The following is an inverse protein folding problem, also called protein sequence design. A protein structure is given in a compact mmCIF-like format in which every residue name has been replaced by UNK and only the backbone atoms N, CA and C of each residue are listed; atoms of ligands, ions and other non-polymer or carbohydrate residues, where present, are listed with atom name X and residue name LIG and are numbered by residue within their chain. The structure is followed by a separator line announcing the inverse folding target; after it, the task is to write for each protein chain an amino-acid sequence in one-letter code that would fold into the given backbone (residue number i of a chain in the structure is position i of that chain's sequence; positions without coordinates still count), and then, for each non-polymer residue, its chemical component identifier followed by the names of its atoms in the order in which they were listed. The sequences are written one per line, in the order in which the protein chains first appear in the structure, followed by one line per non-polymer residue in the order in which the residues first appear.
data_IF_103716004532
#
_entry.id   IF_103716004532
#
_cell.length_a   1.000
_cell.length_b   1.000
_cell.length_c   1.000
_cell.angle_alpha   90.00
_cell.angle_beta   90.00
_cell.angle_gamma   90.00
#
_symmetry.space_group_name_H-M   'P 1'
#
loop_
_entity.id
_entity.type
_entity.pdbx_description
1 polymer ?
#
# COMPACT_ATOMS: atom_id res chain seq x y z
N UNK A 1 -20.93 -17.25 13.17
CA UNK A 1 -20.59 -16.79 12.31
C UNK A 1 -19.38 -17.84 11.69
N UNK A 2 -19.67 -18.64 10.53
CA UNK A 2 -18.76 -19.77 9.98
C UNK A 2 -17.90 -19.24 8.57
N UNK A 3 -17.09 -19.28 8.66
CA UNK A 3 -15.80 -18.94 7.00
C UNK A 3 -16.47 -19.00 5.80
N UNK A 4 -16.75 -18.29 4.94
CA UNK A 4 -16.81 -18.02 3.41
C UNK A 4 -16.94 -20.11 3.18
N UNK A 5 -15.85 -20.22 3.12
CA UNK A 5 -15.10 -21.56 2.44
C UNK A 5 -15.66 -22.73 3.38
N UNK A 6 -16.45 -22.82 4.52
CA UNK A 6 -17.12 -23.56 4.64
C UNK A 6 -18.00 -24.00 3.74
N UNK A 7 -18.91 -23.05 3.10
CA UNK A 7 -20.22 -22.74 2.49
C UNK A 7 -19.18 -23.44 0.88
N UNK A 8 -18.10 -22.67 0.10
CA UNK A 8 -18.05 -23.45 -1.19
C UNK A 8 -17.23 -24.67 -1.05
N UNK A 9 -16.43 -25.31 -0.04
CA UNK A 9 -16.22 -26.38 0.20
C UNK A 9 -17.20 -27.35 0.49
N UNK A 10 -17.90 -26.94 1.45
CA UNK A 10 -19.55 -27.93 1.20
C UNK A 10 -20.32 -27.66 0.20
N UNK A 11 -20.60 -26.76 -1.19
CA UNK A 11 -20.75 -27.03 -2.03
C UNK A 11 -20.02 -27.80 -3.12
N UNK A 12 -18.69 -27.82 -3.10
CA UNK A 12 -18.42 -28.55 -4.16
C UNK A 12 -17.80 -30.28 -3.53
N UNK A 13 -17.88 -30.48 -2.22
CA UNK A 13 -17.82 -31.91 -2.21
C UNK A 13 -19.82 -32.15 -1.50
N UNK A 14 -20.60 -31.25 -2.20
CA UNK A 14 -21.72 -32.04 -2.17
C UNK A 14 -22.37 -32.29 -0.24
N UNK A 15 -21.90 -31.60 0.66
CA UNK A 15 -21.59 -31.75 1.66
C UNK A 15 -22.24 -30.31 2.58
N UNK A 16 -23.30 -30.00 2.46
CA UNK A 16 -23.31 -28.67 3.13
C UNK A 16 -23.71 -28.22 4.60
N UNK A 17 -23.02 -27.40 5.22
CA UNK A 17 -23.28 -27.53 6.44
C UNK A 17 -24.90 -26.93 7.03
N UNK A 18 -25.16 -27.23 8.45
CA UNK A 18 -26.87 -27.62 8.66
C UNK A 18 -27.30 -26.34 8.10
N UNK A 19 -26.74 -25.14 8.58
CA UNK A 19 -26.69 -23.78 7.91
C UNK A 19 -27.64 -23.56 7.12
N UNK A 20 -26.75 -23.99 5.97
CA UNK A 20 -26.83 -23.69 4.11
C UNK A 20 -27.57 -24.62 3.74
N UNK A 21 -28.02 -25.46 4.68
CA UNK A 21 -29.42 -26.36 4.30
C UNK A 21 -31.00 -25.73 4.38
N UNK A 22 -30.62 -25.03 5.58
CA UNK A 22 -31.42 -23.93 6.09
C UNK A 22 -32.04 -22.26 5.16
N UNK A 23 -31.07 -22.08 4.19
CA UNK A 23 -31.63 -21.50 3.06
C UNK A 23 -32.22 -21.31 2.25
N UNK A 24 -33.62 -19.89 2.57
CA UNK A 24 -34.54 -19.81 1.82
C UNK A 24 -35.35 -18.41 1.26
N UNK A 25 -36.55 -18.32 1.19
CA UNK A 25 -36.62 -16.78 0.80
C UNK A 25 -36.35 -15.81 2.07
N UNK A 26 -36.66 -16.86 3.33
CA UNK A 26 -36.69 -16.13 4.57
C UNK A 26 -35.10 -15.36 5.07
N UNK A 27 -34.01 -15.85 4.21
CA UNK A 27 -33.07 -16.08 4.88
C UNK A 27 -32.70 -14.45 4.16
N UNK A 28 -31.36 -13.97 5.13
CA UNK A 28 -30.68 -13.07 5.10
C UNK A 28 -29.07 -13.63 5.01
N UNK A 29 -28.37 -13.90 4.63
CA UNK A 29 -26.88 -13.83 4.65
C UNK A 29 -26.22 -12.55 4.41
N UNK A 30 -25.40 -12.23 5.76
CA UNK A 30 -24.36 -10.49 5.08
C UNK A 30 -22.97 -11.71 5.23
N UNK A 31 -22.02 -11.31 4.37
CA UNK A 31 -20.90 -11.47 4.32
C UNK A 31 -20.25 -10.45 5.26
N UNK A 32 -19.80 -10.68 6.05
CA UNK A 32 -18.59 -9.33 6.40
C UNK A 32 -17.48 -9.77 5.88
N UNK A 33 -16.46 -8.31 5.74
CA UNK A 33 -15.07 -8.45 5.25
C UNK A 33 -15.04 -8.88 3.73
N UNK A 34 -16.03 -8.39 3.30
CA UNK A 34 -16.22 -9.05 1.63
C UNK A 34 -15.11 -8.45 0.65
N UNK A 35 -14.06 -7.63 1.10
CA UNK A 35 -13.45 -7.28 0.53
C UNK A 35 -12.01 -8.44 0.45
N UNK A 36 -12.05 -8.96 1.23
CA UNK A 36 -10.95 -10.08 1.50
C UNK A 36 -11.47 -11.08 0.52
N UNK A 37 -12.46 -11.42 0.32
CA UNK A 37 -13.24 -12.63 -0.50
C UNK A 37 -12.69 -12.62 -1.81
N UNK A 38 -12.19 -13.88 -2.65
CA UNK A 38 -12.04 -14.21 -3.62
C UNK A 38 -12.98 -14.07 -4.81
N UNK A 39 -13.28 -13.54 -6.08
CA UNK A 39 -14.32 -13.19 -6.77
C UNK A 39 -15.21 -14.89 -7.02
N UNK A 40 -14.36 -15.85 -7.25
CA UNK A 40 -15.13 -17.10 -7.97
C UNK A 40 -16.12 -17.45 -6.34
N UNK A 41 -14.95 -17.35 -4.96
CA UNK A 41 -15.98 -17.99 -3.61
C UNK A 41 -16.95 -16.65 -3.66
N UNK A 42 -16.88 -15.67 -3.82
CA UNK A 42 -18.01 -14.76 -3.59
C UNK A 42 -19.46 -15.31 -4.67
N UNK A 43 -18.95 -15.33 -6.05
CA UNK A 43 -19.87 -15.67 -6.95
C UNK A 43 -20.62 -17.05 -6.62
N UNK A 44 -19.83 -18.12 -6.03
CA UNK A 44 -20.39 -19.28 -5.87
C UNK A 44 -21.47 -19.23 -4.75
N UNK A 45 -20.80 -18.33 -3.28
CA UNK A 45 -21.54 -18.43 -2.69
C UNK A 45 -23.03 -17.78 -2.58
N UNK A 46 -22.78 -16.14 -3.12
CA UNK A 46 -23.84 -15.57 -3.90
C UNK A 46 -24.95 -16.33 -4.62
N UNK A 47 -24.46 -17.00 -5.66
CA UNK A 47 -25.28 -18.09 -6.38
C UNK A 47 -26.20 -19.40 -6.11
N UNK A 48 -25.48 -19.70 -4.59
CA UNK A 48 -26.13 -20.56 -4.17
C UNK A 48 -27.33 -20.19 -2.65
N UNK A 49 -27.02 -19.01 -2.59
CA UNK A 49 -28.37 -17.91 -1.65
C UNK A 49 -29.08 -17.57 -2.54
N UNK A 50 -28.84 -16.58 -3.52
CA UNK A 50 -29.91 -16.43 -4.66
C UNK A 50 -30.87 -17.33 -5.05
N UNK A 51 -29.59 -19.08 -5.51
CA UNK A 51 -30.94 -19.89 -6.20
C UNK A 51 -31.71 -20.14 -5.48
N UNK A 52 -31.32 -19.70 -3.77
CA UNK A 52 -32.92 -20.56 -2.96
C UNK A 52 -33.44 -19.70 -2.72
N UNK A 53 -33.46 -18.51 -3.00
CA UNK A 53 -34.66 -17.42 -3.03
C UNK A 53 -34.31 -16.63 -1.68
N UNK A 54 -32.68 -16.67 -1.24
CA UNK A 54 -32.31 -16.21 -0.17
C UNK A 54 -31.77 -14.53 -0.52
N UNK A 55 -31.84 -13.56 0.67
CA UNK A 55 -30.81 -12.68 0.12
C UNK A 55 -29.38 -12.40 0.69
N UNK A 56 -28.41 -11.66 -0.07
CA UNK A 56 -27.55 -11.41 0.11
C UNK A 56 -27.01 -10.19 0.75
N UNK A 57 -25.96 -9.78 1.73
CA UNK A 57 -25.86 -8.33 1.80
C UNK A 57 -23.91 -8.38 1.92
N UNK A 58 -23.37 -7.69 1.23
CA UNK A 58 -22.16 -7.17 2.02
C UNK A 58 -21.72 -6.77 2.39
N UNK A 59 -20.82 -6.90 3.32
CA UNK A 59 -19.84 -5.51 4.42
C UNK A 59 -18.49 -5.81 4.19
N UNK A 60 -17.98 -4.94 3.95
CA UNK A 60 -16.48 -4.94 3.66
C UNK A 60 -16.34 -3.56 3.62
N UNK A 61 -14.94 -2.90 3.50
CA UNK A 61 -14.05 -1.75 3.34
C UNK A 61 -13.24 -2.50 2.10
N UNK A 62 -13.32 -1.63 0.79
CA UNK A 62 -12.88 -1.73 -0.40
C UNK A 62 -11.21 -1.32 -0.61
N UNK A 63 -10.74 -0.60 0.31
CA UNK A 63 -9.69 0.24 0.81
C UNK A 63 -8.88 -0.11 1.82
N UNK A 64 -8.98 -1.79 2.45
CA UNK A 64 -8.12 -2.22 3.80
C UNK A 64 -7.68 -3.65 2.39
N UNK A 65 -6.97 -4.71 3.23
CA UNK A 65 -6.19 -5.30 2.74
C UNK A 65 -7.43 -6.21 1.51
N UNK A 66 -6.25 -6.15 0.10
CA UNK A 66 -7.05 -6.92 -1.01
C UNK A 66 -6.97 -7.94 -0.12
N UNK A 67 -7.90 -9.07 -1.39
CA UNK A 67 -7.62 -10.59 -1.06
C UNK A 67 -6.85 -11.16 -1.86
N UNK A 68 -5.92 -12.28 -1.12
CA UNK A 68 -4.76 -12.85 -1.50
C UNK A 68 -4.86 -13.68 -3.32
N UNK A 69 -6.00 -13.63 -3.36
CA UNK A 69 -6.79 -14.39 -4.85
C UNK A 69 -6.98 -13.13 -5.66
N UNK A 70 -7.14 -13.42 -6.80
CA UNK A 70 -8.35 -12.37 -7.68
C UNK A 70 -9.21 -11.63 -7.08
N UNK A 71 -8.94 -10.91 -6.43
CA UNK A 71 -10.69 -10.33 -5.98
C UNK A 71 -10.85 -8.74 -6.82
N UNK A 72 -11.43 -7.61 -6.01
CA UNK A 72 -11.76 -6.38 -6.40
C UNK A 72 -13.33 -6.04 -6.86
N UNK A 73 -14.44 -7.02 -6.73
CA UNK A 73 -15.46 -7.38 -7.04
C UNK A 73 -16.85 -6.22 -6.29
N UNK A 74 -15.88 -5.97 -4.63
CA UNK A 74 -16.79 -5.51 -4.11
C UNK A 74 -16.87 -3.96 -4.26
N UNK A 75 -15.34 -3.34 -4.89
CA UNK A 75 -15.33 -2.47 -6.00
C UNK A 75 -15.82 -2.09 -6.74
N UNK A 76 -16.28 -2.70 -8.20
CA UNK A 76 -16.75 -3.20 -9.03
C UNK A 76 -18.67 -2.89 -8.69
N UNK A 77 -18.79 -3.65 -8.04
CA UNK A 77 -20.33 -3.47 -7.44
C UNK A 77 -20.54 -2.24 -7.01
N UNK A 78 -19.99 -1.66 -6.27
CA UNK A 78 -20.16 -0.18 -5.63
C UNK A 78 -19.63 1.11 -7.14
N UNK A 79 -18.69 0.64 -7.37
CA UNK A 79 -18.96 1.60 -8.81
C UNK A 79 -19.51 1.34 -10.08
N UNK A 80 -20.30 0.21 -10.14
CA UNK A 80 -21.74 0.28 -11.18
C UNK A 80 -23.06 0.29 -10.77
N UNK A 81 -23.35 -0.27 -9.47
CA UNK A 81 -24.22 -0.57 -8.54
C UNK A 81 -25.06 0.33 -7.49
N UNK A 82 -23.61 1.17 -7.28
CA UNK A 82 -23.46 1.93 -6.00
C UNK A 82 -23.50 1.35 -4.74
N UNK A 83 -23.14 1.85 -3.76
CA UNK A 83 -22.65 1.19 -2.45
C UNK A 83 -23.18 2.18 -1.61
N UNK A 84 -23.99 1.98 -0.09
CA UNK A 84 -23.91 2.81 1.04
C UNK A 84 -23.12 2.28 1.53
N UNK A 85 -22.39 4.40 1.59
CA UNK A 85 -21.07 3.91 1.97
C UNK A 85 -21.15 4.80 3.33
N UNK A 86 -20.16 4.14 4.16
CA UNK A 86 -20.32 5.23 5.66
C UNK A 86 -19.26 6.27 5.69
N UNK A 87 -19.85 6.97 4.51
CA UNK A 87 -19.01 8.75 4.64
C UNK A 87 -18.74 9.66 5.37
N UNK A 88 -19.87 9.91 6.10
CA UNK A 88 -20.41 10.48 7.08
C UNK A 88 -20.03 9.80 8.31
N UNK A 89 -19.25 10.55 9.49
CA UNK A 89 -19.28 10.11 10.92
C UNK A 89 -20.83 10.72 11.39
N UNK A 90 -21.63 9.86 10.84
CA UNK A 90 -22.84 9.65 11.13
C UNK A 90 -23.84 8.93 12.17
N UNK A 91 -23.97 8.97 13.19
CA UNK A 91 -24.82 8.77 14.04
C UNK A 91 -25.06 7.08 14.47
N UNK A 92 -24.42 6.57 14.67
CA UNK A 92 -24.80 5.25 15.97
C UNK A 92 -24.25 6.38 17.18
N UNK A 93 -24.62 7.78 17.03
CA UNK A 93 -24.19 8.22 18.79
C UNK A 93 -22.78 8.62 19.38
N UNK A 94 -21.59 7.18 18.93
CA UNK A 94 -20.31 7.99 19.22
C UNK A 94 -19.01 7.39 17.76
N UNK A 95 -18.27 7.77 17.33
CA UNK A 95 -17.55 7.27 16.90
C UNK A 95 -16.79 6.17 17.50
N UNK A 96 -17.10 4.64 17.47
CA UNK A 96 -17.00 3.82 18.59
C UNK A 96 -15.45 2.86 18.29
N UNK A 97 -14.89 3.29 17.04
CA UNK A 97 -13.15 3.30 17.12
C UNK A 97 -12.04 4.10 17.04
N UNK A 98 -12.29 5.20 17.16
CA UNK A 98 -11.00 6.14 17.36
C UNK A 98 -11.69 7.24 18.47
N UNK A 99 -10.77 7.83 19.52
CA UNK A 99 -11.26 8.44 20.43
C UNK A 99 -10.90 10.31 19.74
N UNK A 100 -10.08 10.41 18.98
CA UNK A 100 -9.74 11.77 18.03
C UNK A 100 -10.52 12.02 16.85
N UNK A 101 -11.70 12.56 17.08
CA UNK A 101 -12.33 12.76 15.16
C UNK A 101 -11.57 13.60 14.65
N UNK A 102 -10.09 14.17 14.81
CA UNK A 102 -9.16 13.97 13.56
C UNK A 102 -8.05 13.30 13.53
N UNK A 103 -7.90 12.04 13.92
CA UNK A 103 -7.56 10.71 13.71
C UNK A 103 -8.24 10.31 12.74
N UNK A 104 -9.55 10.28 13.05
CA UNK A 104 -10.57 9.30 12.45
C UNK A 104 -10.54 9.97 11.16
N UNK A 105 -10.60 11.54 10.48
CA UNK A 105 -10.72 12.27 9.64
C UNK A 105 -9.80 12.08 8.71
N UNK A 106 -8.28 11.78 9.63
CA UNK A 106 -7.02 11.46 8.98
C UNK A 106 -6.84 10.33 8.21
N UNK A 107 -7.37 9.60 8.96
CA UNK A 107 -7.59 7.91 8.61
C UNK A 107 -8.25 7.91 7.12
N UNK A 108 -9.52 8.73 6.70
CA UNK A 108 -10.30 8.48 5.66
C UNK A 108 -9.45 8.79 4.60
N UNK A 109 -8.45 10.22 4.66
CA UNK A 109 -7.79 10.67 3.77
C UNK A 109 -6.66 10.01 3.48
N UNK A 110 -5.97 8.89 4.09
CA UNK A 110 -4.94 7.89 4.30
C UNK A 110 -5.68 7.19 3.51
N UNK A 111 -7.01 6.29 3.64
CA UNK A 111 -8.12 5.75 2.68
C UNK A 111 -7.60 5.90 1.46
N UNK A 112 -8.15 7.56 1.05
CA UNK A 112 -8.37 7.74 -0.62
C UNK A 112 -6.88 8.14 -1.09
N UNK A 113 -5.95 8.09 0.07
CA UNK A 113 -4.40 8.38 -0.74
C UNK A 113 -4.30 9.97 -0.72
N UNK A 114 -4.80 10.44 0.01
CA UNK A 114 -4.84 12.14 -0.08
C UNK A 114 -3.38 12.42 0.55
N UNK A 115 -2.13 12.96 0.09
CA UNK A 115 -1.28 13.31 1.49
C UNK A 115 -1.09 14.29 2.18
N UNK A 116 -2.49 14.72 2.01
CA UNK A 116 -2.48 16.18 3.21
C UNK A 116 -2.97 15.64 4.76
N UNK A 117 -3.15 13.70 4.60
CA UNK A 117 -3.35 12.98 5.44
C UNK A 117 -2.22 12.69 6.05
N UNK A 118 -1.40 13.29 5.61
CA UNK A 118 0.26 12.65 6.53
C UNK A 118 0.65 13.67 7.21
N UNK A 119 0.31 14.72 7.08
CA UNK A 119 0.17 16.24 7.81
C UNK A 119 -0.24 15.96 9.36
N UNK A 120 -1.43 15.08 9.64
CA UNK A 120 -1.92 15.00 10.89
C UNK A 120 -0.89 14.32 11.57
N UNK A 121 -0.46 13.30 11.19
CA UNK A 121 0.82 12.42 11.71
C UNK A 121 1.76 12.85 11.97
N UNK A 122 2.48 13.56 11.22
CA UNK A 122 3.73 14.14 11.45
C UNK A 122 3.48 15.83 12.59
N UNK A 123 2.57 16.31 12.35
CA UNK A 123 1.94 17.28 13.33
C UNK A 123 1.74 16.55 14.67
N UNK A 124 0.88 15.85 15.05
CA UNK A 124 0.81 14.87 16.28
C UNK A 124 1.75 14.15 16.66
N UNK A 125 2.86 14.05 15.95
CA UNK A 125 4.40 13.26 16.69
C UNK A 125 3.98 11.66 16.56
N UNK A 126 2.93 11.67 15.69
CA UNK A 126 2.80 10.13 15.43
C UNK A 126 3.85 9.18 14.28
N UNK A 127 4.53 9.95 13.48
CA UNK A 127 5.58 9.11 12.48
C UNK A 127 6.37 9.38 13.48
N UNK A 128 7.59 8.42 13.07
CA UNK A 128 9.04 8.06 13.85
C UNK A 128 9.53 7.60 13.05
N UNK A 129 11.26 8.00 13.30
CA UNK A 129 11.91 7.82 11.82
C UNK A 129 13.51 7.01 12.56
N UNK A 130 13.76 6.37 12.07
CA UNK A 130 15.40 5.91 12.55
C UNK A 130 15.70 4.74 11.30
N UNK A 131 16.77 4.06 11.61
CA UNK A 131 16.92 3.06 10.57
C UNK A 131 16.91 1.80 11.29
N UNK A 132 16.84 0.53 10.73
CA UNK A 132 16.26 -0.52 10.61
C UNK A 132 16.29 -1.35 12.47
N UNK A 133 16.95 -0.93 12.69
CA UNK A 133 17.72 -1.13 14.55
C UNK A 133 17.11 -0.12 15.15
N UNK A 134 17.10 0.83 14.79
CA UNK A 134 16.43 1.81 16.16
C UNK A 134 15.07 2.25 15.72
N UNK A 135 14.41 1.79 14.88
CA UNK A 135 12.80 1.97 14.42
C UNK A 135 12.49 0.52 15.11
N UNK A 136 12.63 -0.10 15.24
CA UNK A 136 11.99 -1.69 16.12
C UNK A 136 12.06 -1.12 17.60
N UNK A 137 13.93 -0.68 18.04
CA UNK A 137 14.05 -0.60 19.14
C UNK A 137 12.56 0.44 19.90
N UNK A 138 12.41 1.93 19.33
CA UNK A 138 11.08 2.34 19.09
C UNK A 138 10.23 2.62 19.64
N UNK A 139 9.64 1.23 18.45
CA UNK A 139 8.47 0.73 18.08
C UNK A 139 7.50 -0.07 19.63
N UNK A 140 9.47 -1.05 20.27
CA UNK A 140 9.16 -1.95 21.24
C UNK A 140 8.89 -1.37 22.53
N UNK A 141 9.50 -0.20 22.38
CA UNK A 141 10.01 1.45 23.55
C UNK A 141 8.50 1.29 23.86
N UNK A 142 7.96 1.92 22.92
CA UNK A 142 6.61 2.80 23.05
C UNK A 142 5.47 2.00 23.85
N UNK A 143 5.41 0.48 22.52
CA UNK A 143 4.63 -1.04 23.26
C UNK A 143 4.55 -0.64 25.08
N UNK A 144 5.89 -1.01 25.34
CA UNK A 144 6.50 -1.69 26.70
C UNK A 144 5.70 -0.46 27.44
N UNK A 145 5.88 0.80 26.77
CA UNK A 145 5.28 2.02 28.09
C UNK A 145 4.11 2.17 28.69
N UNK A 146 3.25 1.30 26.80
CA UNK A 146 1.55 1.49 27.38
C UNK A 146 1.18 0.50 27.82
N UNK A 147 2.26 -0.55 27.90
CA UNK A 147 1.66 -2.31 28.33
C UNK A 147 1.92 -1.98 29.78
N UNK A 148 3.22 -0.64 30.58
CA UNK A 148 3.76 -0.75 31.87
C UNK A 148 2.12 0.37 32.57
N UNK A 149 1.52 1.00 31.56
CA UNK A 149 0.24 2.29 31.93
C UNK A 149 -0.95 1.17 32.06
N UNK A 150 -0.75 -0.02 31.64
CA UNK A 150 -2.21 -0.90 31.75
C UNK A 150 -3.35 -0.54 30.54
N UNK A 151 -2.83 -0.07 29.04
CA UNK A 151 -3.12 0.07 28.08
C UNK A 151 -2.77 -1.29 26.86
N UNK A 152 -4.18 -1.62 26.51
CA UNK A 152 -3.55 -2.40 25.28
C UNK A 152 -3.00 -2.32 24.05
N UNK A 153 -1.87 -2.37 23.82
CA UNK A 153 -0.91 -2.08 22.83
C UNK A 153 -0.31 -3.39 21.79
N UNK A 154 -0.65 -3.29 20.63
CA UNK A 154 -0.21 -3.98 19.46
C UNK A 154 0.91 -3.70 18.61
N UNK A 155 1.89 -4.01 18.72
CA UNK A 155 2.98 -3.99 17.54
C UNK A 155 2.80 -4.89 16.12
N UNK A 156 2.86 -4.21 14.50
CA UNK A 156 3.03 -4.60 13.93
C UNK A 156 4.10 -4.74 12.86
N UNK A 157 4.34 -4.93 11.90
CA UNK A 157 5.80 -5.57 10.91
C UNK A 157 4.75 -5.87 9.57
N UNK A 158 5.22 -5.40 8.98
CA UNK A 158 5.47 -5.85 7.13
C UNK A 158 5.78 -7.33 6.85
N UNK A 159 7.11 -7.76 7.36
CA UNK A 159 7.43 -8.96 7.08
C UNK A 159 7.39 -9.95 8.79
N UNK A 160 7.54 -11.49 8.33
CA UNK A 160 7.57 -12.30 9.47
C UNK A 160 8.57 -12.25 10.41
N UNK A 161 9.77 -12.30 9.73
CA UNK A 161 11.12 -11.26 10.16
C UNK A 161 11.50 -10.64 11.27
N UNK A 162 10.60 -9.55 11.10
CA UNK A 162 10.68 -8.48 11.76
C UNK A 162 9.58 -8.66 13.36
N UNK A 163 8.32 -9.21 12.55
CA UNK A 163 7.26 -9.39 14.04
C UNK A 163 8.30 -10.75 14.76
N UNK A 164 9.20 -11.43 14.08
CA UNK A 164 9.49 -12.66 14.93
C UNK A 164 10.84 -11.86 15.93
N UNK A 165 11.74 -10.63 15.48
CA UNK A 165 12.29 -9.91 15.95
C UNK A 165 11.62 -9.15 17.60
N UNK A 166 10.28 -8.45 16.81
CA UNK A 166 9.91 -7.32 17.97
C UNK A 166 9.62 -8.79 19.65
N UNK A 167 8.84 -9.83 18.62
CA UNK A 167 8.36 -10.78 19.14
C UNK A 167 9.58 -10.97 20.58
N UNK A 168 10.88 -11.19 19.91
CA UNK A 168 11.88 -11.74 21.03
C UNK A 168 12.38 -10.28 21.92
N UNK A 169 12.18 -9.33 21.00
CA UNK A 169 12.47 -7.97 22.12
C UNK A 169 10.92 -8.06 23.69
N UNK A 170 10.16 -8.02 22.64
CA UNK A 170 8.86 -8.08 23.96
C UNK A 170 9.19 -9.21 25.38
N UNK A 171 9.58 -10.42 24.70
CA UNK A 171 9.81 -12.03 25.51
C UNK A 171 10.78 -11.28 26.60
N UNK A 172 12.07 -10.86 25.99
CA UNK A 172 13.52 -10.14 26.51
C UNK A 172 13.09 -9.59 27.98
N UNK A 173 12.46 -9.03 27.55
CA UNK A 173 11.92 -7.64 28.09
C UNK A 173 10.91 -8.26 29.72
N UNK A 174 9.78 -8.87 29.13
CA UNK A 174 8.77 -9.15 30.08
C UNK A 174 9.92 -10.12 31.06
N UNK A 175 10.83 -11.14 30.67
CA UNK A 175 11.60 -12.37 31.23
C UNK A 175 12.86 -10.66 32.51
N UNK A 176 13.18 -9.88 32.22
CA UNK A 176 13.58 -9.04 33.14
C UNK A 176 14.79 -9.66 33.67
N UNK A 177 15.84 -10.73 32.94
CA UNK A 177 16.88 -11.45 33.08
C UNK A 177 16.32 -12.53 34.40
N UNK A 178 15.25 -12.89 34.43
CA UNK A 178 15.13 -13.57 35.65
C UNK A 178 15.28 -15.03 35.02
N UNK A 179 15.29 -15.91 36.28
CA UNK A 179 16.01 -17.53 36.04
C UNK A 179 14.64 -18.07 34.78
N UNK A 180 14.95 -18.44 33.31
CA UNK A 180 14.29 -19.19 32.92
C UNK A 180 13.55 -20.47 33.41
N UNK A 181 12.04 -20.48 33.11
CA UNK A 181 11.50 -21.45 33.76
C UNK A 181 11.70 -22.77 32.41
N UNK A 182 10.48 -23.90 32.86
CA UNK A 182 9.86 -24.60 31.49
C UNK A 182 10.04 -24.00 30.10
N UNK A 183 10.54 -24.31 29.06
CA UNK A 183 10.63 -22.97 28.06
C UNK A 183 10.12 -24.24 26.71
N UNK A 184 9.54 -23.80 25.53
CA UNK A 184 9.36 -24.66 24.69
C UNK A 184 9.81 -23.57 22.89
N UNK A 185 9.97 -24.16 22.24
CA UNK A 185 10.64 -23.79 20.86
C UNK A 185 9.52 -23.82 20.15
N UNK A 186 9.06 -22.98 19.89
CA UNK A 186 8.26 -22.07 18.31
C UNK A 186 8.16 -22.09 16.84
N UNK A 187 7.15 -22.31 15.79
CA UNK A 187 7.15 -21.87 14.76
C UNK A 187 8.32 -21.22 14.10
N UNK A 188 8.55 -19.35 14.52
CA UNK A 188 8.80 -18.79 14.44
C UNK A 188 10.18 -18.91 14.71
N UNK A 189 10.96 -19.33 15.47
CA UNK A 189 12.30 -19.44 16.15
C UNK A 189 12.71 -19.36 17.82
N UNK A 190 11.11 -18.07 17.88
CA UNK A 190 11.17 -18.08 19.40
C UNK A 190 10.82 -19.36 19.97
N UNK A 191 11.24 -18.95 21.48
CA UNK A 191 10.46 -19.70 23.04
C UNK A 191 9.49 -19.39 23.28
N UNK A 192 8.36 -20.07 23.92
CA UNK A 192 7.58 -19.66 24.92
C UNK A 192 7.66 -20.29 26.39
N UNK A 193 7.27 -19.53 27.37
CA UNK A 193 7.47 -20.27 28.72
C UNK A 193 5.89 -19.11 29.29
N UNK A 194 5.84 -19.98 30.86
CA UNK A 194 4.78 -19.30 31.89
C UNK A 194 4.25 -17.64 31.51
N UNK A 195 3.50 -17.33 30.96
CA UNK A 195 3.09 -15.83 31.39
C UNK A 195 2.84 -15.43 29.55
N UNK A 196 4.16 -15.83 28.94
CA UNK A 196 3.79 -15.83 27.29
C UNK A 196 2.66 -15.24 26.62
N UNK A 197 2.24 -14.53 25.72
CA UNK A 197 0.98 -14.27 24.79
C UNK A 197 1.70 -14.94 23.51
N UNK A 198 0.90 -16.16 23.19
CA UNK A 198 0.97 -16.69 22.01
C UNK A 198 0.07 -16.66 20.61
N UNK A 199 0.16 -17.11 19.71
CA UNK A 199 -0.52 -16.99 18.38
C UNK A 199 -0.91 -18.06 17.77
N UNK A 200 -2.28 -18.68 17.51
CA UNK A 200 -2.16 -19.78 16.78
C UNK A 200 -2.17 -19.28 15.37
N UNK A 201 -1.39 -20.37 14.57
CA UNK A 201 -1.50 -20.05 13.13
C UNK A 201 -2.36 -20.77 12.05
N UNK A 202 -2.84 -22.02 12.62
CA UNK A 202 -3.80 -23.07 11.84
C UNK A 202 -4.67 -23.06 12.52
N UNK A 203 -5.73 -23.29 11.41
CA UNK A 203 -7.39 -24.07 12.09
C UNK A 203 -7.04 -25.38 12.15
N UNK A 204 -7.32 -25.83 13.59
CA UNK A 204 -7.29 -27.11 14.26
C UNK A 204 -8.54 -27.65 14.85
N UNK A 205 -9.44 -27.96 14.43
CA UNK A 205 -10.75 -27.99 14.45
C UNK A 205 -10.99 -29.20 15.92
N UNK A 206 -9.72 -30.40 15.76
CA UNK A 206 -9.51 -31.07 17.09
C UNK A 206 -9.24 -30.67 18.27
N UNK A 207 -8.54 -29.99 18.34
CA UNK A 207 -8.69 -29.09 19.64
C UNK A 207 -9.41 -28.15 19.83
N UNK A 208 -10.97 -28.60 20.79
CA UNK A 208 -11.32 -27.94 21.11
C UNK A 208 -11.25 -27.21 23.01
N UNK A 209 -11.61 -26.38 22.70
CA UNK A 209 -11.55 -26.26 24.14
C UNK A 209 -13.28 -25.75 25.09
N UNK A 210 -13.91 -25.38 23.99
CA UNK A 210 -15.66 -25.53 24.08
C UNK A 210 -16.66 -26.28 23.36
N UNK A 211 -17.84 -26.14 23.78
CA UNK A 211 -18.63 -27.33 22.79
C UNK A 211 -18.70 -26.75 21.44
N UNK A 212 -18.15 -25.37 21.31
CA UNK A 212 -18.61 -24.30 19.58
C UNK A 212 -17.27 -23.82 19.59
N UNK A 213 -15.76 -23.79 20.48
CA UNK A 213 -14.83 -23.58 20.30
C UNK A 213 -13.98 -24.32 19.74
N UNK A 214 -12.88 -23.94 19.22
CA UNK A 214 -11.49 -25.18 18.70
C UNK A 214 -11.08 -23.76 18.29
N UNK A 215 -9.63 -23.77 17.83
CA UNK A 215 -8.33 -22.99 17.82
C UNK A 215 -8.74 -22.74 16.57
N UNK A 216 -8.41 -21.56 16.10
CA UNK A 216 -8.46 -20.88 14.84
C UNK A 216 -7.35 -19.88 14.62
N UNK A 217 -7.10 -20.08 13.87
CA UNK A 217 -5.44 -19.11 13.11
C UNK A 217 -6.27 -17.37 13.62
N UNK A 218 -5.02 -17.14 14.28
CA UNK A 218 -5.24 -15.72 15.10
C UNK A 218 -5.46 -15.55 16.17
N UNK A 219 -6.26 -16.88 16.65
CA UNK A 219 -6.26 -16.81 18.39
C UNK A 219 -5.29 -16.72 18.95
N UNK A 220 -5.66 -15.51 20.32
CA UNK A 220 -4.61 -15.00 20.96
C UNK A 220 -4.68 -16.00 22.20
N UNK A 221 -3.59 -16.48 22.67
CA UNK A 221 -3.53 -17.14 24.12
C UNK A 221 -2.83 -16.70 24.94
N UNK A 222 -2.65 -17.00 26.59
CA UNK A 222 -1.63 -16.81 27.50
C UNK A 222 -0.96 -18.18 28.00
N UNK A 223 0.34 -18.65 28.05
CA UNK A 223 0.72 -19.65 28.24
C UNK A 223 0.48 -19.73 30.07
N UNK A 224 0.02 -20.92 30.53
CA UNK A 224 -0.43 -21.32 31.47
C UNK A 224 0.44 -22.29 32.47
N UNK A 225 0.86 -22.98 31.45
CA UNK A 225 1.70 -24.52 31.34
C UNK A 225 2.44 -24.91 30.44
N UNK A 226 3.79 -25.57 30.73
CA UNK A 226 4.33 -25.87 29.86
C UNK A 226 4.69 -27.55 30.06
N UNK A 227 4.32 -28.54 29.49
CA UNK A 227 4.60 -29.84 29.32
C UNK A 227 5.78 -30.25 29.54
N UNK A 228 6.13 -31.41 29.87
CA UNK A 228 7.60 -32.00 29.84
C UNK A 228 7.76 -32.27 28.64
N UNK A 229 6.67 -32.71 27.95
CA UNK A 229 6.75 -33.22 26.41
C UNK A 229 6.55 -32.12 25.32
N UNK A 230 6.75 -31.06 25.77
CA UNK A 230 7.12 -29.63 24.91
C UNK A 230 5.51 -29.41 24.18
N UNK A 231 4.31 -29.92 24.78
CA UNK A 231 3.20 -29.38 25.02
C UNK A 231 3.03 -27.89 25.90
N UNK A 232 1.90 -27.38 25.42
CA UNK A 232 1.44 -25.43 25.88
C UNK A 232 0.13 -25.71 26.28
N UNK A 233 0.29 -25.57 27.83
CA UNK A 233 -1.21 -25.11 28.62
C UNK A 233 -1.54 -23.73 28.26
N UNK A 234 -2.41 -23.42 27.42
CA UNK A 234 -3.12 -21.53 27.14
C UNK A 234 -4.43 -21.52 27.82
N UNK A 235 -5.09 -20.38 27.80
CA UNK A 235 -5.77 -19.75 28.52
C UNK A 235 -5.88 -18.30 27.24
N UNK A 236 -7.46 -17.90 27.25
CA UNK A 236 -7.74 -17.27 26.25
C UNK A 236 -8.17 -16.01 27.65
N UNK A 237 -8.47 -15.08 26.94
CA UNK A 237 -9.10 -13.51 27.94
C UNK A 237 -10.49 -14.26 28.20
N UNK A 238 -11.12 -14.94 27.72
CA UNK A 238 -12.65 -15.55 28.50
C UNK A 238 -12.18 -17.18 29.33
N UNK A 239 -11.30 -16.96 29.85
CA UNK A 239 -10.69 -18.06 31.16
C UNK A 239 -10.80 -19.18 30.32
N UNK A 240 -11.10 -19.90 28.86
CA UNK A 240 -11.03 -21.08 28.03
C UNK A 240 -9.82 -21.64 28.19
N UNK A 241 -9.24 -22.86 28.79
CA UNK A 241 -8.12 -23.42 28.54
C UNK A 241 -8.14 -24.85 27.99
N UNK A 242 -7.05 -24.49 26.80
CA UNK A 242 -6.54 -25.68 25.99
C UNK A 242 -5.13 -26.33 26.18
N UNK A 243 -4.78 -28.05 25.82
CA UNK A 243 -3.57 -27.90 25.90
C UNK A 243 -3.07 -28.11 24.07
N UNK A 244 -2.01 -27.44 23.68
CA UNK A 244 -1.67 -27.49 22.49
C UNK A 244 -0.51 -28.50 22.56
N UNK A 245 -0.87 -29.58 21.43
CA UNK A 245 0.46 -30.66 21.93
C UNK A 245 1.42 -30.07 20.34
N UNK A 246 2.83 -31.22 21.19
CA UNK A 246 3.57 -30.34 20.95
C UNK A 246 4.38 -30.29 19.54
N UNK A 247 3.67 -30.94 18.21
CA UNK A 247 3.90 -30.91 17.02
C UNK A 247 3.46 -29.56 16.47
N UNK A 248 2.19 -29.29 17.03
CA UNK A 248 0.73 -28.17 16.71
C UNK A 248 2.11 -26.91 17.39
N UNK A 249 2.57 -27.00 18.40
CA UNK A 249 3.09 -26.15 18.83
C UNK A 249 4.62 -25.69 18.00
N UNK A 250 4.91 -26.62 17.86
CA UNK A 250 6.58 -26.03 16.62
C UNK A 250 6.17 -26.11 15.08
N UNK A 251 4.82 -26.14 15.03
CA UNK A 251 4.26 -25.54 13.40
C UNK A 251 4.11 -24.58 13.36
N UNK A 252 2.76 -24.29 13.79
CA UNK A 252 1.45 -23.61 14.08
C UNK A 252 1.76 -22.76 15.17
N UNK A 253 2.33 -22.42 16.25
CA UNK A 253 2.31 -21.45 17.29
C UNK A 253 3.92 -20.71 17.14
N UNK A 254 3.40 -19.19 17.29
CA UNK A 254 4.41 -18.28 17.29
C UNK A 254 3.95 -17.46 18.48
N UNK A 255 4.81 -16.45 18.72
CA UNK A 255 4.59 -15.23 19.73
C UNK A 255 3.58 -14.48 19.27
N UNK A 256 3.10 -14.12 20.32
CA UNK A 256 1.92 -13.37 20.37
C UNK A 256 2.04 -11.50 20.26
N UNK A 257 2.80 -11.41 20.80
CA UNK A 257 3.27 -9.58 20.91
C UNK A 257 3.05 -8.29 20.05
N UNK A 258 3.45 -9.40 18.78
CA UNK A 258 3.72 -8.52 17.90
C UNK A 258 2.65 -9.52 16.24
N UNK A 259 2.47 -8.85 15.39
CA UNK A 259 1.66 -9.51 14.26
C UNK A 259 1.71 -8.88 12.81
N UNK A 260 1.91 -9.51 11.79
CA UNK A 260 1.85 -8.91 10.35
C UNK A 260 1.06 -7.74 10.50
N UNK A 261 0.88 -6.97 9.49
CA UNK A 261 -0.59 -6.12 8.78
C UNK A 261 -1.72 -6.95 8.79
N UNK A 262 -1.60 -7.62 7.81
CA UNK A 262 -2.59 -9.08 7.40
C UNK A 262 -3.11 -9.63 8.78
N UNK A 263 -2.17 -10.26 9.45
CA UNK A 263 -2.59 -10.62 10.51
C UNK A 263 -3.21 -9.89 12.12
N UNK A 264 -3.48 -8.55 11.78
CA UNK A 264 -3.87 -7.68 12.54
C UNK A 264 -5.93 -7.46 11.49
N UNK A 265 -6.06 -8.21 11.03
CA UNK A 265 -7.37 -7.96 10.42
C UNK A 265 -8.37 -7.76 11.22
N UNK A 266 -8.91 -7.02 11.36
CA UNK A 266 -10.11 -7.20 12.56
C UNK A 266 -10.43 -6.62 14.05
N UNK A 267 -8.57 -6.54 14.23
CA UNK A 267 -8.09 -6.41 15.61
C UNK A 267 -8.49 -4.67 16.07
N UNK A 268 -8.72 -4.61 16.99
CA UNK A 268 -9.07 -3.21 18.13
C UNK A 268 -8.32 -3.55 18.86
N UNK A 269 -7.36 -2.78 19.67
CA UNK A 269 -6.37 -2.17 20.59
C UNK A 269 -6.49 -0.66 20.83
N UNK A 270 -6.20 -0.68 22.13
CA UNK A 270 -5.94 0.87 22.59
C UNK A 270 -4.80 1.97 21.76
N UNK A 271 -3.74 1.27 21.84
CA UNK A 271 -2.53 1.85 20.62
C UNK A 271 -1.99 0.58 19.74
N UNK A 272 -1.74 1.28 18.89
CA UNK A 272 -0.89 0.38 17.39
C UNK A 272 0.44 1.42 17.40
N UNK A 273 1.55 0.56 17.20
CA UNK A 273 3.00 0.63 17.18
C UNK A 273 3.30 0.14 15.80
N UNK A 274 3.63 0.58 15.10
CA UNK A 274 3.66 0.16 13.40
C UNK A 274 5.37 0.31 13.00
N UNK A 275 5.71 -0.46 12.35
CA UNK A 275 7.03 -0.43 11.65
C UNK A 275 6.79 -0.72 10.25
N UNK A 276 7.73 0.42 9.45
CA UNK A 276 7.58 0.38 7.77
C UNK A 276 9.02 0.72 7.31
N UNK A 277 9.39 -0.43 6.30
CA UNK A 277 10.30 -0.16 5.67
C UNK A 277 10.27 0.80 4.30
N UNK A 278 9.07 1.25 3.90
CA UNK A 278 9.06 2.13 2.81
C UNK A 278 8.08 0.82 1.64
N UNK A 279 8.43 -0.03 1.85
CA UNK A 279 7.61 -0.90 0.63
C UNK A 279 6.27 -1.57 0.58
N UNK A 280 5.91 -1.04 1.64
CA UNK A 280 4.19 -1.10 2.04
C UNK A 280 3.71 -0.77 1.14
N UNK A 281 2.08 -1.51 0.44
CA UNK A 281 0.77 -0.39 0.12
C UNK A 281 0.34 0.31 0.91
N UNK A 282 -0.33 1.63 0.37
CA UNK A 282 -1.53 2.32 0.85
C UNK A 282 -2.46 1.68 1.89
N UNK A 283 -2.71 0.18 1.25
CA UNK A 283 -3.85 -0.54 2.41
C UNK A 283 -3.59 -0.82 3.24
N UNK A 284 -1.50 -1.41 3.02
CA UNK A 284 -1.03 -1.51 4.24
C UNK A 284 -0.83 -0.68 5.12
N UNK A 285 -0.85 0.60 5.08
CA UNK A 285 -0.39 1.80 5.69
C UNK A 285 -2.33 2.44 6.23
N UNK A 286 -3.01 2.50 5.82
CA UNK A 286 -4.68 2.32 6.42
C UNK A 286 -4.63 1.59 7.08
N UNK A 287 -4.44 -0.01 6.73
CA UNK A 287 -5.42 -0.68 7.90
C UNK A 287 -4.44 -0.37 9.25
N UNK A 288 -2.97 -0.43 8.94
CA UNK A 288 -2.03 -0.57 10.06
C UNK A 288 -3.11 0.83 11.11
N UNK A 289 -2.57 2.12 10.31
CA UNK A 289 -3.10 3.58 11.10
C UNK A 289 -4.80 3.18 11.61
N UNK A 290 -5.16 2.05 11.62
CA UNK A 290 -6.92 1.97 11.71
C UNK A 290 -6.94 1.50 13.18
N UNK A 291 -6.23 0.44 13.85
CA UNK A 291 -6.51 -1.04 14.54
C UNK A 291 -5.93 0.14 16.14
N UNK A 292 -5.35 1.40 16.33
CA UNK A 292 -5.41 1.56 17.66
C UNK A 292 -6.73 2.48 17.86
N UNK A 293 -7.30 2.57 19.10
CA UNK A 293 -8.42 3.31 19.01
C UNK A 293 -8.08 4.81 19.96
N UNK A 294 -7.08 4.98 20.33
CA UNK A 294 -6.58 6.28 21.50
C UNK A 294 -5.51 6.71 20.36
N UNK A 295 -4.28 5.59 19.76
CA UNK A 295 -3.16 6.47 19.12
C UNK A 295 -2.70 5.11 18.07
N UNK A 296 -2.50 5.79 16.82
CA UNK A 296 -1.50 4.70 16.20
C UNK A 296 -0.28 5.79 15.50
N UNK A 297 0.95 4.42 16.22
CA UNK A 297 2.32 5.71 15.72
C UNK A 297 2.80 4.42 14.45
N UNK A 298 3.46 5.29 13.67
CA UNK A 298 4.48 4.87 12.17
C UNK A 298 5.87 4.87 12.12
N UNK A 299 6.68 4.02 12.35
CA UNK A 299 8.01 3.85 12.86
C UNK A 299 8.86 3.73 11.07
N UNK A 300 9.10 4.60 10.56
CA UNK A 300 9.31 4.32 9.42
C UNK A 300 10.87 4.15 9.26
N UNK A 301 11.65 3.06 8.58
CA UNK A 301 12.91 3.26 8.14
C UNK A 301 13.06 4.37 7.10
N UNK A 302 14.11 5.04 7.65
CA UNK A 302 15.13 5.67 6.33
C UNK A 302 16.18 4.71 6.32
N UNK A 303 16.77 4.99 4.76
CA UNK A 303 17.50 4.18 4.27
C UNK A 303 18.87 4.45 5.07
N UNK A 304 19.63 3.12 4.98
CA UNK A 304 20.46 2.53 5.85
C UNK A 304 20.11 1.33 6.20
N UNK A 305 20.53 -0.31 6.30
CA UNK A 305 20.95 -1.34 6.00
C UNK A 305 21.47 -1.09 7.87
N UNK A 306 21.69 -0.56 8.45
CA UNK A 306 22.61 -0.03 9.81
C UNK A 306 24.19 -0.65 9.53
N UNK A 307 24.43 -0.76 8.03
CA UNK A 307 25.88 -1.51 8.36
C UNK A 307 26.74 -0.60 7.46
N UNK A 308 27.82 0.02 8.07
CA UNK A 308 28.83 0.98 8.43
C UNK A 308 29.16 0.17 6.76
N UNK A 309 29.47 -0.36 6.30
CA UNK A 309 30.41 -1.18 5.11
C UNK A 309 29.42 -1.26 4.08
N UNK A 310 28.29 -0.83 3.82
CA UNK A 310 27.50 -1.16 2.97
C UNK A 310 27.57 -0.15 1.79
N UNK A 311 27.81 -0.51 0.58
CA UNK A 311 28.58 -0.34 -0.78
C UNK A 311 27.65 1.28 -0.75
N UNK A 312 27.95 2.38 -1.45
CA UNK A 312 27.11 3.74 -1.52
C UNK A 312 26.37 3.44 -3.01
N UNK A 313 24.76 3.02 -2.85
CA UNK A 313 23.86 3.34 -3.66
C UNK A 313 23.69 4.97 -4.09
N UNK A 314 22.83 5.33 -5.25
CA UNK A 314 22.16 6.53 -5.20
C UNK A 314 21.32 7.28 -4.08
N UNK A 315 20.66 6.02 -3.74
CA UNK A 315 19.78 5.93 -2.57
C UNK A 315 20.20 6.31 -0.70
N UNK A 316 21.51 6.09 -0.90
CA UNK A 316 22.57 6.13 -0.07
C UNK A 316 22.97 7.79 0.18
N UNK A 317 23.02 8.37 -1.16
CA UNK A 317 23.88 9.42 -1.73
C UNK A 317 22.47 10.71 -1.00
N UNK A 318 21.18 10.19 -1.41
CA UNK A 318 20.25 11.39 -0.90
C UNK A 318 19.15 10.69 -0.41
N UNK A 319 19.12 9.94 0.77
CA UNK A 319 18.27 9.00 1.36
C UNK A 319 17.08 10.17 1.05
N UNK A 320 15.59 9.44 1.19
CA UNK A 320 14.36 9.71 1.09
C UNK A 320 13.77 10.63 2.27
N UNK A 321 13.09 11.64 2.33
CA UNK A 321 12.71 12.31 3.83
C UNK A 321 11.68 10.92 4.32
N UNK A 322 11.30 11.08 5.27
CA UNK A 322 10.41 10.06 5.84
C UNK A 322 8.75 10.83 5.51
N UNK A 323 8.74 11.70 4.87
CA UNK A 323 7.77 12.49 4.36
C UNK A 323 7.42 11.64 2.83
N UNK A 324 8.98 11.92 1.86
CA UNK A 324 8.67 11.45 0.31
C UNK A 324 8.30 9.40 0.81
N UNK A 325 9.14 9.06 1.58
CA UNK A 325 9.06 7.67 1.89
C UNK A 325 7.25 7.28 2.08
N UNK A 326 6.82 7.98 2.81
CA UNK A 326 5.18 8.03 3.31
C UNK A 326 4.81 8.12 2.15
N UNK A 327 5.32 9.60 1.24
CA UNK A 327 3.96 9.90 0.05
C UNK A 327 4.24 8.80 -1.27
N UNK A 328 5.20 7.66 -0.80
CA UNK A 328 5.70 6.70 -2.27
C UNK A 328 4.53 5.72 -1.71
N UNK A 329 4.93 5.35 -0.18
CA UNK A 329 4.01 3.98 0.05
C UNK A 329 2.13 4.43 0.27
N UNK A 330 1.68 5.62 0.21
CA UNK A 330 0.46 6.44 0.17
C UNK A 330 0.08 5.94 -1.66
N UNK A 331 0.93 6.36 -2.66
CA UNK A 331 1.09 6.26 -4.03
C UNK A 331 0.66 4.74 -4.32
N UNK A 332 1.62 3.93 -3.23
CA UNK A 332 1.58 2.67 -4.00
C UNK A 332 0.13 1.75 -3.73
N UNK A 333 -1.32 2.06 -4.89
CA UNK A 333 -2.12 1.16 -4.62
C UNK A 333 -1.84 -0.27 -5.30
N UNK A 334 -1.76 -1.39 -4.26
CA UNK A 334 -1.80 -2.79 -4.24
C UNK A 334 -3.43 -3.21 -4.57
N UNK A 335 -4.37 -2.14 -4.26
CA UNK A 335 -5.71 -3.07 -4.22
C UNK A 335 -5.87 -3.80 -5.53
N UNK A 336 -6.47 -5.20 -5.29
CA UNK A 336 -6.97 -5.83 -6.25
C UNK A 336 -8.17 -5.14 -7.28
N UNK A 337 -7.50 -5.56 -8.55
CA UNK A 337 -7.73 -4.69 -9.45
C UNK A 337 -8.85 -5.86 -10.65
N UNK A 338 -10.11 -6.08 -10.91
CA UNK A 338 -10.36 -6.81 -11.42
C UNK A 338 -10.34 -6.79 -13.55
N UNK A 339 -10.51 -7.15 -14.25
CA UNK A 339 -10.35 -7.03 -15.54
C UNK A 339 -11.64 -5.72 -15.88
N UNK A 340 -12.32 -6.15 -15.23
CA UNK A 340 -13.30 -4.69 -15.56
C UNK A 340 -13.16 -3.56 -14.68
N UNK A 341 -12.59 -3.56 -14.03
CA UNK A 341 -12.00 -2.63 -12.86
C UNK A 341 -11.05 -1.67 -14.03
N UNK A 342 -10.00 -2.61 -14.64
CA UNK A 342 -8.75 -2.05 -15.24
C UNK A 342 -9.31 -1.84 -16.40
N UNK A 343 -10.12 -2.15 -17.59
CA UNK A 343 -10.62 -1.58 -18.65
C UNK A 343 -11.68 -0.48 -18.21
N UNK A 344 -12.19 -0.31 -17.19
CA UNK A 344 -12.44 1.01 -16.95
C UNK A 344 -11.95 1.95 -16.39
N UNK A 345 -10.24 1.58 -16.15
CA UNK A 345 -9.28 2.58 -15.79
C UNK A 345 -8.63 2.62 -17.42
N UNK A 346 -8.46 1.89 -17.79
CA UNK A 346 -7.79 2.40 -19.49
C UNK A 346 -8.83 3.20 -20.35
N UNK A 347 -9.86 2.67 -19.69
CA UNK A 347 -11.13 3.74 -20.48
C UNK A 347 -10.96 4.92 -20.20
N UNK A 348 -10.74 5.28 -18.75
CA UNK A 348 -10.60 6.50 -18.39
C UNK A 348 -10.14 7.70 -18.67
N UNK A 349 -10.55 8.96 -19.46
CA UNK A 349 -10.18 9.98 -20.14
C UNK A 349 -9.04 10.89 -19.09
N UNK A 350 -9.29 11.13 -18.24
CA UNK A 350 -8.21 11.27 -17.36
C UNK A 350 -6.88 10.76 -17.21
N UNK A 351 -6.80 9.04 -17.16
CA UNK A 351 -5.49 8.35 -17.35
C UNK A 351 -5.15 8.03 -17.93
N UNK A 352 -5.95 8.83 -19.43
CA UNK A 352 -5.02 8.79 -20.60
C UNK A 352 -4.70 9.57 -21.14
N UNK A 353 -4.79 11.00 -20.68
CA UNK A 353 -4.02 11.84 -21.07
C UNK A 353 -2.78 12.24 -21.02
N UNK A 354 -2.32 12.18 -19.84
CA UNK A 354 -1.03 11.53 -20.05
C UNK A 354 -0.29 11.18 -20.89
N UNK A 355 -0.47 9.56 -21.59
CA UNK A 355 0.19 9.01 -22.05
C UNK A 355 -0.17 9.24 -23.55
N UNK A 356 -1.53 10.06 -23.65
CA UNK A 356 -2.35 10.29 -25.21
C UNK A 356 -1.18 11.70 -25.47
N UNK A 357 -1.04 12.84 -24.36
CA UNK A 357 -0.27 13.80 -24.94
C UNK A 357 1.38 13.34 -24.73
N UNK A 358 2.15 12.06 -24.16
CA UNK A 358 3.34 11.95 -24.58
C UNK A 358 3.45 11.39 -25.78
N UNK A 359 2.71 10.49 -26.12
CA UNK A 359 2.36 9.85 -27.52
C UNK A 359 2.00 11.15 -28.85
N UNK A 360 1.23 12.04 -28.49
CA UNK A 360 0.99 13.59 -29.26
C UNK A 360 2.38 13.90 -29.58
N UNK A 361 3.56 14.37 -28.36
CA UNK A 361 4.53 14.99 -28.41
C UNK A 361 5.51 14.50 -29.00
N UNK A 362 5.87 12.84 -28.34
CA UNK A 362 6.84 12.13 -29.11
C UNK A 362 6.38 12.41 -30.88
N UNK A 363 5.07 11.79 -31.53
CA UNK A 363 4.74 11.51 -33.12
C UNK A 363 4.86 12.96 -33.38
N UNK A 364 4.57 13.57 -32.81
CA UNK A 364 5.00 15.16 -33.91
C UNK A 364 6.58 15.45 -33.87
N UNK A 365 7.01 15.10 -32.79
CA UNK A 365 8.81 15.56 -32.92
C UNK A 365 9.34 14.42 -33.84
N UNK A 366 9.05 13.21 -33.45
CA UNK A 366 9.33 12.34 -34.73
C UNK A 366 8.99 12.82 -36.22
N UNK A 367 7.73 12.98 -37.15
CA UNK A 367 7.50 13.09 -37.68
C UNK A 367 7.62 14.79 -38.17
N UNK A 368 8.13 15.96 -37.69
CA UNK A 368 9.06 16.43 -37.84
C UNK A 368 10.59 16.51 -37.96
N UNK A 369 11.16 15.70 -37.28
CA UNK A 369 12.21 15.43 -38.23
C UNK A 369 12.66 14.49 -39.25
N UNK A 370 11.41 13.23 -39.40
CA UNK A 370 11.54 12.75 -40.90
C UNK A 370 11.33 14.37 -42.06
N UNK A 371 10.53 14.81 -42.12
CA UNK A 371 10.01 16.06 -42.59
C UNK A 371 11.56 16.65 -43.27
N UNK A 372 11.95 17.46 -41.92
CA UNK A 372 13.31 18.08 -42.18
C UNK A 372 14.35 17.35 -42.47
N UNK A 373 14.64 15.96 -42.63
CA UNK A 373 15.26 15.06 -43.38
C UNK A 373 16.99 15.57 -42.30
N UNK A 374 17.73 14.29 -42.56
CA UNK A 374 18.84 14.40 -41.69
C UNK A 374 19.88 15.43 -42.19
N UNK A 375 20.17 15.98 -43.47
CA UNK A 375 20.82 17.21 -43.54
C UNK A 375 20.50 18.44 -43.02
N UNK A 376 19.38 18.81 -42.86
CA UNK A 376 18.89 19.62 -42.50
C UNK A 376 18.95 19.84 -40.88
N UNK A 377 18.71 18.95 -40.25
CA UNK A 377 18.97 18.68 -38.70
C UNK A 377 20.17 18.82 -38.66
N UNK A 378 21.08 18.07 -38.67
CA UNK A 378 22.69 18.47 -38.60
C UNK A 378 23.15 19.73 -38.99
N UNK A 379 22.26 20.49 -39.83
CA UNK A 379 22.83 21.91 -39.82
C UNK A 379 21.99 23.02 -38.39
N UNK A 380 20.69 22.60 -38.14
CA UNK A 380 20.36 22.95 -36.77
C UNK A 380 20.83 22.90 -35.82
N UNK A 381 21.71 21.53 -35.15
CA UNK A 381 22.61 21.00 -35.01
C UNK A 381 24.12 22.26 -34.64
N UNK A 382 24.61 22.14 -35.47
CA UNK A 382 25.40 23.01 -35.97
C UNK A 382 25.45 24.53 -36.08
N UNK A 383 24.24 25.08 -36.28
CA UNK A 383 23.50 26.41 -36.38
C UNK A 383 23.46 26.63 -34.28
N UNK A 384 23.11 25.49 -33.39
CA UNK A 384 22.75 25.67 -32.11
C UNK A 384 24.28 26.17 -31.38
N UNK A 385 25.23 25.22 -31.97
CA UNK A 385 26.56 25.02 -31.23
C UNK A 385 26.81 26.50 -31.49
N UNK A 386 26.70 27.23 -32.85
CA UNK A 386 26.85 29.04 -33.26
C UNK A 386 26.65 29.60 -32.41
N UNK A 387 25.56 29.64 -31.96
CA UNK A 387 25.10 30.33 -30.74
C UNK A 387 25.07 30.24 -29.19
N UNK A 388 25.52 29.16 -29.20
CA UNK A 388 26.05 28.69 -27.45
C UNK A 388 27.05 27.33 -27.31
N UNK A 389 28.47 27.73 -26.42
CA UNK A 389 29.49 26.21 -26.87
C UNK A 389 28.49 25.49 -25.98
N UNK A 390 28.45 24.17 -26.07
CA UNK A 390 27.97 22.81 -25.48
C UNK A 390 26.50 22.82 -25.19
N UNK A 391 25.86 23.40 -26.24
CA UNK A 391 24.37 23.79 -26.33
C UNK A 391 23.84 21.86 -26.43
N UNK A 392 24.40 21.65 -27.21
CA UNK A 392 24.09 20.25 -27.73
C UNK A 392 24.44 18.61 -26.79
N UNK A 393 25.62 19.23 -25.98
CA UNK A 393 25.79 18.45 -24.76
C UNK A 393 24.95 18.59 -23.43
N UNK A 394 24.03 19.84 -23.19
CA UNK A 394 23.66 19.86 -22.36
C UNK A 394 21.88 18.96 -21.93
N UNK A 395 21.76 18.62 -20.73
CA UNK A 395 20.68 17.92 -20.50
C UNK A 395 19.44 18.39 -21.00
N UNK A 396 18.84 18.92 -21.27
CA UNK A 396 17.59 19.45 -22.22
C UNK A 396 17.64 19.65 -23.50
N UNK A 397 18.89 19.67 -23.93
CA UNK A 397 18.66 19.46 -25.50
C UNK A 397 18.01 18.71 -26.29
N UNK A 398 17.71 17.31 -25.68
CA UNK A 398 16.42 16.75 -26.50
C UNK A 398 15.25 17.05 -26.58
N UNK A 399 15.04 18.22 -26.08
CA UNK A 399 13.66 18.94 -26.02
C UNK A 399 13.58 20.22 -26.21
N UNK A 400 15.22 20.75 -26.82
CA UNK A 400 15.30 22.14 -27.75
C UNK A 400 15.43 21.25 -28.89
N UNK A 401 15.67 20.46 -29.16
CA UNK A 401 16.09 19.67 -30.85
C UNK A 401 14.70 19.99 -31.45
N UNK A 402 13.81 18.72 -29.94
CA UNK A 402 12.61 18.65 -31.06
C UNK A 402 11.97 19.78 -31.45
N UNK A 403 11.76 20.75 -30.78
CA UNK A 403 11.61 22.37 -30.90
C UNK A 403 11.78 22.98 -31.66
N UNK A 404 13.11 22.98 -32.61
CA UNK A 404 13.91 23.23 -33.90
C UNK A 404 13.49 22.67 -34.70
N UNK A 405 13.31 21.06 -34.71
CA UNK A 405 12.64 20.45 -35.71
C UNK A 405 11.81 20.70 -35.65
N UNK A 406 10.39 21.50 -34.98
CA UNK A 406 8.99 21.50 -35.10
C UNK A 406 9.36 22.88 -35.86
N UNK A 407 10.00 23.86 -35.30
CA UNK A 407 10.47 24.77 -36.10
C UNK A 407 10.48 24.94 -37.46
N UNK A 408 11.73 24.42 -37.53
CA UNK A 408 12.05 23.94 -38.86
C UNK A 408 11.02 23.37 -40.10
N UNK A 409 10.33 22.28 -39.30
CA UNK A 409 8.86 21.48 -40.16
C UNK A 409 7.94 23.42 -40.70
N UNK A 410 7.70 23.73 -39.70
CA UNK A 410 6.71 25.22 -39.85
C UNK A 410 6.90 25.46 -41.01
N UNK A 411 8.32 25.82 -41.77
CA UNK A 411 8.85 26.58 -42.45
C UNK A 411 9.79 28.01 -41.73
N UNK A 412 9.65 28.05 -40.43
CA UNK A 412 10.45 29.39 -39.83
C UNK A 412 12.41 28.76 -40.12
N UNK A 413 13.26 29.64 -39.65
CA UNK A 413 14.34 29.28 -39.52
C UNK A 413 15.08 29.28 -38.57
N UNK A 414 15.41 28.18 -37.96
CA UNK A 414 15.49 27.34 -36.56
C UNK A 414 16.87 28.46 -36.00
N UNK A 415 18.00 29.01 -36.95
CA UNK A 415 19.06 29.56 -36.93
C UNK A 415 18.68 31.19 -36.08
N UNK A 416 18.00 31.46 -36.86
CA UNK A 416 17.60 32.79 -36.81
C UNK A 416 16.70 33.01 -35.28
N UNK A 417 15.65 32.58 -35.06
CA UNK A 417 15.23 32.06 -33.73
C UNK A 417 16.08 31.96 -32.68
N UNK A 418 17.23 31.17 -32.78
CA UNK A 418 18.21 30.76 -31.69
C UNK A 418 18.80 32.41 -31.69
N UNK A 419 19.59 32.59 -32.96
CA UNK A 419 20.29 34.29 -32.37
C UNK A 419 19.29 35.26 -31.25
N UNK A 420 17.84 35.48 -31.79
CA UNK A 420 17.09 35.77 -31.33
C UNK A 420 17.09 35.61 -29.93
N UNK A 421 16.69 34.68 -29.55
CA UNK A 421 16.80 33.97 -28.43
C UNK A 421 17.76 34.25 -27.18
N UNK A 422 18.89 34.43 -27.65
CA UNK A 422 20.13 34.88 -27.69
C UNK A 422 20.56 36.06 -26.98
N UNK A 423 20.14 36.81 -28.24
CA UNK A 423 20.32 38.67 -28.35
C UNK A 423 19.25 39.22 -26.94
N UNK A 424 18.41 38.46 -26.69
CA UNK A 424 17.24 38.80 -25.91
C UNK A 424 17.50 38.60 -24.10
N UNK A 425 18.95 37.84 -24.07
CA UNK A 425 19.36 37.69 -22.49
C UNK A 425 20.31 37.24 -22.32
N UNK A 426 21.52 37.34 -23.23
CA UNK A 426 22.29 35.68 -23.05
C UNK A 426 22.63 34.75 -22.96
N UNK A 427 23.28 33.81 -22.79
CA UNK A 427 23.96 32.35 -21.86
C UNK A 427 24.64 32.42 -20.53
N UNK A 428 25.02 33.28 -20.08
CA UNK A 428 26.28 33.46 -19.72
C UNK A 428 25.77 33.11 -17.96
N UNK A 429 25.93 32.17 -17.52
CA UNK A 429 25.60 31.73 -15.61
C UNK A 429 24.67 30.73 -15.99
N UNK A 430 23.94 29.99 -17.29
CA UNK A 430 23.25 28.80 -17.28
C UNK A 430 23.77 27.86 -16.81
N UNK A 431 23.28 26.92 -16.33
CA UNK A 431 23.87 25.61 -15.89
C UNK A 431 23.49 24.72 -17.06
N UNK A 432 22.28 25.11 -17.39
CA UNK A 432 21.59 24.53 -18.60
C UNK A 432 21.63 25.37 -19.56
N UNK A 433 22.29 25.70 -20.92
CA UNK A 433 22.03 26.72 -21.92
C UNK A 433 20.98 26.19 -22.72
N UNK A 434 20.76 25.29 -22.95
CA UNK A 434 19.35 24.70 -23.64
C UNK A 434 18.22 24.59 -23.16
N UNK A 435 18.12 24.83 -21.90
CA UNK A 435 16.80 24.69 -21.02
C UNK A 435 16.35 26.02 -20.77
N UNK A 436 17.37 27.06 -20.89
CA UNK A 436 17.01 28.22 -21.20
C UNK A 436 16.80 28.96 -22.41
N UNK A 437 16.91 27.86 -23.25
CA UNK A 437 16.65 28.39 -24.92
C UNK A 437 15.39 27.98 -24.98
N UNK A 438 15.10 26.74 -24.99
CA UNK A 438 13.73 26.23 -24.61
C UNK A 438 12.71 26.82 -23.99
N UNK A 439 12.78 27.41 -23.02
CA UNK A 439 11.88 28.56 -22.19
C UNK A 439 11.74 29.85 -23.05
N UNK A 440 12.99 30.20 -23.68
CA UNK A 440 12.72 31.60 -24.35
C UNK A 440 12.36 31.30 -26.03
N UNK A 441 11.89 29.92 -26.47
CA UNK A 441 11.34 29.23 -27.48
C UNK A 441 10.09 29.05 -27.59
N UNK A 442 9.34 29.06 -26.16
CA UNK A 442 8.31 28.44 -26.13
C UNK A 442 7.12 29.41 -26.44
N UNK A 443 7.27 30.43 -27.41
CA UNK A 443 6.40 31.19 -28.34
C UNK A 443 5.60 30.12 -29.53
N UNK A 444 6.48 29.12 -29.79
CA UNK A 444 5.55 27.92 -31.05
C UNK A 444 4.34 27.82 -30.56
N UNK A 445 3.62 28.15 -32.00
CA UNK A 445 2.12 28.24 -31.50
C UNK A 445 1.36 27.28 -31.05
N UNK A 446 1.02 27.67 -29.91
CA UNK A 446 0.54 26.43 -28.76
C UNK A 446 -1.03 25.93 -29.26
N UNK A 447 -1.36 26.37 -30.03
CA UNK A 447 -2.77 26.06 -30.96
C UNK A 447 -2.96 24.51 -31.22
N UNK A 448 -2.28 23.62 -30.11
CA UNK A 448 -2.67 21.87 -30.15
C UNK A 448 -4.31 21.24 -29.68
N UNK A 449 -4.49 20.11 -29.97
CA UNK A 449 -5.29 19.98 -29.04
C UNK A 449 -5.74 20.09 -28.06
N UNK A 450 -4.68 20.76 -26.96
CA UNK A 450 -4.69 21.06 -25.88
C UNK A 450 -3.63 22.92 -25.75
N UNK A 451 -4.64 23.42 -24.81
CA UNK A 451 -4.06 25.23 -24.79
C UNK A 451 -2.55 24.94 -24.66
N UNK A 452 -1.49 24.09 -24.49
CA UNK A 452 -0.10 23.66 -23.74
C UNK A 452 0.39 23.47 -24.68
N UNK A 453 -0.13 22.56 -26.14
CA UNK A 453 0.62 21.84 -26.77
C UNK A 453 0.71 22.31 -27.78
N UNK A 454 1.77 22.03 -29.39
CA UNK A 454 1.87 22.30 -30.07
C UNK A 454 1.31 22.10 -31.29
N UNK A 455 0.81 23.01 -32.18
CA UNK A 455 0.04 22.55 -33.33
C UNK A 455 0.62 21.67 -34.26
N UNK A 456 -0.17 21.24 -34.83
CA UNK A 456 0.50 20.14 -36.33
C UNK A 456 0.81 21.73 -37.72
N UNK A 457 2.30 21.62 -37.58
CA UNK A 457 2.65 22.34 -38.83
C UNK A 457 1.86 21.77 -40.14
N UNK A 458 1.40 22.86 -40.96
CA UNK A 458 0.55 22.75 -42.20
C UNK A 458 1.12 21.80 -42.89
N UNK A 459 2.61 21.53 -43.24
CA UNK A 459 3.24 20.77 -43.89
C UNK A 459 3.32 19.00 -43.52
N UNK A 460 3.43 19.23 -42.13
CA UNK A 460 3.33 17.57 -41.52
C UNK A 460 1.68 16.68 -41.42
N UNK A 461 0.74 18.21 -41.99
CA UNK A 461 -0.74 17.91 -41.63
C UNK A 461 -1.14 17.60 -43.21
N UNK A 462 -0.25 17.93 -44.07
CA UNK A 462 -0.46 17.65 -46.00
C UNK A 462 0.13 16.56 -46.42
N UNK A 463 1.32 16.31 -45.63
CA UNK A 463 2.35 15.12 -46.06
C UNK A 463 1.26 14.24 -45.91
N UNK A 464 1.59 12.82 -47.07
CA UNK A 464 0.39 12.02 -47.54
C UNK A 464 0.72 10.50 -46.81
N UNK A 465 1.42 10.68 -46.17
CA UNK A 465 2.16 9.66 -44.50
C UNK A 465 2.16 10.26 -43.75
#
# INVERSE_FOLDING_TARGET
ADTLHILTHGLAKRRLPAWAEQIGPRTLVVIDEAGMADTLTLEAAVSFVVGRGGSVRLVGDDHQLAAVEAGGVLKDIAAEYGAVRLTEVVRLTEVVRFSDPAEAAASLALREGRPDALGFYLDQGRVHVGDAGSTLDQAFIAWAVDRASGLDSLMLAPTRELVAELNRRARDYRLGGAARGAEVSLSDGNRASVGDTVVTRRNERRLQYSRTGWVRNGDRWTVTGVGRDQSLVVANDRGSRISLPADYVRSDVELGYATTIHGAQGATVDTMHGVLTGSESRQQLYTMMTRGRLANHAYVQAVGDGDADSLPRWETARPPTPTEVLESVLARDDGAKSATGLRRIEADPATQLKPAVDRYVDALGFAAEQMVGPERATQIEADAERVGPEVTDAPAWPVLRSQLMLLAASGADPGEVLRSAVRDGGLDGARDSAAVLSYRLNWVDRNGPLPWLSTVPERLAEHPQ
#
